data_IF_350010824646
#
_entry.id   IF_350010824646
#
_cell.length_a   1.000
_cell.length_b   1.000
_cell.length_c   1.000
_cell.angle_alpha   90.00
_cell.angle_beta   90.00
_cell.angle_gamma   90.00
#
_symmetry.space_group_name_H-M   'P 1'
#
loop_
_entity.id
_entity.type
_entity.pdbx_description
1 polymer ?
#
# COMPACT_ATOMS: atom_id res chain seq x y z
N UNK A 1 4.44 -14.35 -2.00
CA UNK A 1 4.96 -13.85 -0.69
C UNK A 1 5.50 -14.88 0.25
N UNK A 2 6.95 -15.06 0.70
CA UNK A 2 7.05 -15.52 1.81
C UNK A 2 8.03 -15.05 2.92
N UNK A 3 8.05 -15.07 4.48
CA UNK A 3 9.04 -14.60 5.04
C UNK A 3 10.15 -14.35 4.99
N UNK A 4 10.52 -14.31 3.72
CA UNK A 4 12.10 -14.00 2.84
C UNK A 4 11.44 -12.22 2.28
N UNK A 5 10.44 -12.10 1.99
CA UNK A 5 9.83 -10.72 1.66
C UNK A 5 9.53 -9.96 2.13
N UNK A 6 9.29 -10.20 3.76
CA UNK A 6 8.69 -9.01 4.49
C UNK A 6 10.58 -8.55 5.30
N UNK A 7 10.51 -7.00 5.35
CA UNK A 7 11.53 -6.03 6.08
C UNK A 7 11.48 -6.55 6.99
N UNK A 8 13.40 -6.13 7.22
CA UNK A 8 13.89 -7.05 8.20
C UNK A 8 13.52 -6.49 9.73
N UNK A 9 13.43 -4.68 9.70
CA UNK A 9 12.89 -4.41 10.51
C UNK A 9 11.84 -3.81 10.30
N UNK A 10 10.42 -4.14 10.80
CA UNK A 10 8.89 -3.16 10.42
C UNK A 10 9.18 -2.42 12.27
N UNK A 11 8.83 -0.99 11.88
CA UNK A 11 8.79 -0.25 13.30
C UNK A 11 7.54 0.19 13.39
N UNK A 12 6.67 0.20 14.45
CA UNK A 12 5.52 0.26 15.00
C UNK A 12 5.59 1.39 16.30
N UNK A 13 4.48 2.15 16.40
CA UNK A 13 3.96 2.92 17.71
C UNK A 13 2.87 2.31 17.77
N UNK A 14 2.29 2.88 19.48
CA UNK A 14 0.53 3.00 19.65
C UNK A 14 0.84 4.58 19.80
N UNK A 15 -0.76 5.19 19.38
CA UNK A 15 -0.79 6.25 19.72
C UNK A 15 -1.35 6.95 21.42
N UNK A 16 -1.75 5.71 21.89
CA UNK A 16 -1.98 6.20 23.62
C UNK A 16 -3.00 6.98 23.47
N UNK A 17 -3.63 7.26 22.69
CA UNK A 17 -5.14 7.78 22.60
C UNK A 17 -6.38 6.83 23.27
N UNK A 18 -6.83 6.89 24.86
CA UNK A 18 -7.79 6.41 24.79
C UNK A 18 -9.18 6.60 24.07
N UNK A 19 -9.96 5.46 23.67
CA UNK A 19 -11.23 5.53 23.01
C UNK A 19 -12.19 5.88 24.73
N UNK A 20 -12.79 7.05 24.27
CA UNK A 20 -14.07 7.66 24.98
C UNK A 20 -15.22 6.57 25.13
N UNK A 21 -15.35 5.98 24.09
CA UNK A 21 -16.67 5.31 24.17
C UNK A 21 -16.50 3.51 24.42
N UNK A 22 -15.61 3.53 24.72
CA UNK A 22 -15.26 1.93 25.28
C UNK A 22 -14.92 2.05 27.11
N UNK A 23 -15.59 1.04 27.62
CA UNK A 23 -15.35 0.86 28.99
C UNK A 23 -13.78 0.75 29.31
N UNK A 24 -12.61 0.23 28.30
CA UNK A 24 -11.35 0.42 28.84
C UNK A 24 -10.59 1.08 27.91
N UNK A 25 -11.39 2.06 27.12
CA UNK A 25 -10.52 2.86 26.18
C UNK A 25 -9.75 2.06 25.34
N UNK A 26 -9.82 0.76 24.44
CA UNK A 26 -9.40 0.38 24.01
C UNK A 26 -10.21 0.40 22.60
N UNK A 27 -9.13 0.28 21.47
CA UNK A 27 -9.58 0.73 19.76
C UNK A 27 -9.33 -0.76 19.18
N UNK A 28 -9.97 -0.56 17.91
CA UNK A 28 -9.84 -1.50 16.71
C UNK A 28 -8.02 -1.30 16.30
N UNK A 29 -7.24 -2.58 16.42
CA UNK A 29 -5.80 -2.13 15.90
C UNK A 29 -5.41 -2.86 14.77
N UNK A 30 -6.08 -4.01 13.85
CA UNK A 30 -6.58 -4.63 13.09
C UNK A 30 -6.05 -4.30 11.88
N UNK A 31 -7.29 -3.98 10.95
CA UNK A 31 -7.32 -3.16 9.56
C UNK A 31 -6.17 -2.00 9.56
N UNK A 32 -6.40 -1.08 10.71
CA UNK A 32 -5.71 0.37 10.03
C UNK A 32 -4.05 -0.03 9.60
N UNK A 33 -3.72 -0.99 9.89
CA UNK A 33 -2.09 -0.54 9.40
C UNK A 33 -2.18 -1.46 7.91
N UNK A 34 -3.06 -2.19 8.08
CA UNK A 34 -3.06 -3.11 6.75
C UNK A 34 -3.53 -1.64 5.48
N UNK A 35 -4.33 -1.03 5.42
CA UNK A 35 -4.14 -0.40 4.83
C UNK A 35 -3.51 0.82 4.63
N UNK A 36 -3.29 1.49 5.91
CA UNK A 36 -2.05 2.35 5.68
C UNK A 36 -1.31 1.75 5.17
N UNK A 37 -0.11 0.70 5.65
CA UNK A 37 0.94 0.34 5.09
C UNK A 37 0.79 -0.26 3.51
N UNK A 38 -0.61 -0.42 3.43
CA UNK A 38 -0.61 -0.55 1.50
C UNK A 38 -0.30 0.76 0.46
N UNK A 39 -1.37 1.89 1.47
CA UNK A 39 -1.06 3.22 0.44
C UNK A 39 0.42 3.60 1.05
N UNK A 40 1.26 3.65 1.94
CA UNK A 40 2.83 4.21 2.07
C UNK A 40 3.80 2.99 0.87
N UNK A 41 3.15 1.95 0.75
CA UNK A 41 3.94 1.03 -0.03
C UNK A 41 3.59 1.57 -1.55
N UNK A 42 2.13 2.10 -2.01
CA UNK A 42 1.81 2.09 -3.65
C UNK A 42 2.54 4.02 -3.56
N UNK A 43 2.41 5.01 -2.42
CA UNK A 43 2.72 6.08 -2.29
C UNK A 43 4.63 6.12 -2.86
N UNK A 44 4.99 5.27 -1.87
CA UNK A 44 6.49 5.32 -1.95
C UNK A 44 7.24 4.97 -3.75
N UNK A 45 6.36 3.44 -3.70
CA UNK A 45 6.61 3.37 -5.64
C UNK A 45 6.27 4.34 -6.54
N UNK A 46 4.95 4.74 -6.60
CA UNK A 46 5.00 6.48 -7.12
C UNK A 46 5.66 7.51 -7.22
N UNK A 47 6.13 8.01 -6.26
CA UNK A 47 7.51 8.74 -5.54
C UNK A 47 8.96 7.88 -6.30
N UNK A 48 9.08 7.11 -6.44
CA UNK A 48 10.37 5.90 -7.47
C UNK A 48 10.51 6.33 -9.03
N UNK A 49 9.15 6.00 -9.39
CA UNK A 49 8.71 5.68 -11.21
C UNK A 49 8.13 6.48 -11.64
N UNK A 50 6.98 7.49 -10.65
CA UNK A 50 6.33 8.10 -11.32
C UNK A 50 4.67 8.28 -11.20
N UNK A 51 3.90 9.44 -10.65
CA UNK A 51 2.55 8.76 -10.64
C UNK A 51 1.96 7.83 -11.77
N UNK A 52 2.16 8.34 -12.85
CA UNK A 52 1.43 7.74 -14.31
C UNK A 52 2.04 6.27 -14.39
N UNK A 53 2.74 5.70 -13.80
CA UNK A 53 3.33 4.26 -14.28
C UNK A 53 2.74 3.28 -14.01
N UNK A 54 1.74 3.29 -12.97
CA UNK A 54 0.39 2.59 -12.44
C UNK A 54 -0.98 3.33 -11.88
N UNK A 55 -2.14 2.79 -12.24
CA UNK A 55 -3.37 2.83 -11.56
C UNK A 55 -3.98 1.75 -11.35
N UNK A 56 -3.18 0.83 -11.05
CA UNK A 56 -3.97 -0.91 -10.39
C UNK A 56 -3.21 -1.47 -9.15
N UNK A 57 -3.73 -2.03 -8.70
CA UNK A 57 -2.99 -2.61 -7.49
C UNK A 57 -3.12 -4.38 -8.18
N UNK A 58 -2.60 -5.27 -7.83
CA UNK A 58 -1.40 -5.45 -7.56
C UNK A 58 -0.24 -4.95 -8.21
N UNK A 59 1.01 -4.18 -7.70
CA UNK A 59 1.89 -3.24 -8.50
C UNK A 59 2.88 -4.01 -8.95
N UNK A 60 2.80 -5.24 -9.81
CA UNK A 60 4.11 -6.32 -10.09
C UNK A 60 5.33 -5.51 -10.88
N UNK A 61 6.14 -6.18 -10.46
CA UNK A 61 7.51 -5.60 -11.18
C UNK A 61 7.37 -5.92 -12.72
N UNK A 62 6.21 -6.61 -13.58
CA UNK A 62 6.16 -6.52 -14.79
C UNK A 62 5.30 -5.10 -15.22
N UNK A 63 4.38 -4.76 -14.10
CA UNK A 63 3.17 -3.62 -14.87
C UNK A 63 4.27 -2.60 -14.91
N UNK A 64 5.41 -2.43 -14.04
CA UNK A 64 6.28 -1.18 -13.87
C UNK A 64 7.08 -1.15 -14.79
N UNK A 65 7.91 -2.57 -14.89
CA UNK A 65 8.97 -2.75 -16.27
C UNK A 65 8.21 -2.17 -17.89
N UNK A 66 6.93 -2.57 -18.26
CA UNK A 66 6.37 -2.78 -19.22
C UNK A 66 5.84 -1.13 -19.43
N UNK A 67 5.49 -0.32 -18.34
CA UNK A 67 5.52 1.01 -18.47
C UNK A 67 6.68 2.11 -18.70
N UNK A 68 7.90 1.91 -18.11
CA UNK A 68 8.85 2.39 -18.06
C UNK A 68 9.49 2.10 -19.71
N UNK A 69 9.53 0.60 -19.92
CA UNK A 69 10.27 0.78 -21.33
C UNK A 69 9.53 1.39 -22.05
N UNK A 70 8.05 1.40 -22.35
CA UNK A 70 6.71 1.90 -23.38
C UNK A 70 6.71 3.61 -22.95
N UNK A 71 7.63 4.18 -22.47
CA UNK A 71 7.43 5.55 -21.88
C UNK A 71 6.11 6.29 -21.39
N UNK A 72 5.06 5.10 -20.99
CA UNK A 72 3.53 5.96 -20.65
C UNK A 72 3.12 4.57 -19.96
N UNK A 73 1.69 4.38 -19.33
CA UNK A 73 0.81 3.87 -18.69
C UNK A 73 0.66 2.42 -19.90
N UNK A 74 1.49 1.70 -19.67
CA UNK A 74 1.29 0.44 -21.19
C UNK A 74 0.12 -0.57 -20.52
N UNK A 75 -0.86 -0.18 -19.00
CA UNK A 75 -1.96 -1.02 -18.47
C UNK A 75 -3.05 -0.06 -18.02
N UNK A 76 -4.60 -0.29 -18.35
CA UNK A 76 -5.62 -0.02 -17.78
C UNK A 76 -5.84 -0.09 -16.47
N UNK A 77 -6.49 1.12 -15.95
CA UNK A 77 -7.17 1.00 -14.87
C UNK A 77 -7.60 0.27 -14.50
N UNK A 78 -7.88 -0.28 -12.85
CA UNK A 78 -9.29 -1.21 -12.74
C UNK A 78 -10.25 -0.78 -12.52
N UNK A 79 -11.67 -1.68 -13.50
CA UNK A 79 -12.42 -1.27 -13.84
C UNK A 79 -13.63 -2.11 -12.78
N UNK A 80 -14.59 -1.54 -12.13
CA UNK A 80 -15.36 -2.16 -11.77
C UNK A 80 -16.16 -2.87 -12.94
N UNK A 81 -16.56 -4.56 -12.67
CA UNK A 81 -17.65 -4.60 -13.93
C UNK A 81 -19.08 -4.59 -13.11
N UNK A 82 -19.70 -3.47 -13.90
CA UNK A 82 -21.26 -3.06 -13.84
C UNK A 82 -22.40 -3.83 -14.43
#
# INVERSE_FOLDING_TARGET
MTILDVPVAMQHAALDIPDPETPVGARGVGEPPVGAGFGAVLAAIADAVGDDVFRRSPVTPDIILASLEAGHRAHDALIAYI
#
